data_IF_659862209420
#
_entry.id   IF_659862209420
#
_cell.length_a   1.000
_cell.length_b   1.000
_cell.length_c   1.000
_cell.angle_alpha   90.00
_cell.angle_beta   90.00
_cell.angle_gamma   90.00
#
_symmetry.space_group_name_H-M   'P 1'
#
loop_
_entity.id
_entity.type
_entity.pdbx_description
1 polymer ?
#
# COMPACT_ATOMS: atom_id res chain seq x y z
N UNK A 1 -24.90 -38.57 -8.37
CA UNK A 1 -25.45 -38.47 -6.86
C UNK A 1 -24.14 -38.78 -5.80
N UNK A 2 -23.45 -37.93 -4.90
CA UNK A 2 -23.68 -36.63 -4.48
C UNK A 2 -22.81 -35.80 -3.74
N UNK A 3 -22.65 -35.06 -3.25
CA UNK A 3 -21.85 -33.85 -2.46
C UNK A 3 -20.31 -33.95 -2.92
N UNK A 4 -19.56 -32.14 -2.92
CA UNK A 4 -20.21 -31.22 -1.92
C UNK A 4 -19.72 -31.04 -0.68
N UNK A 5 -18.29 -30.55 -0.74
CA UNK A 5 -17.87 -30.38 0.41
C UNK A 5 -17.14 -28.87 0.20
N UNK A 6 -17.60 -27.68 -0.30
CA UNK A 6 -17.27 -26.52 0.14
C UNK A 6 -16.45 -26.12 1.41
N UNK A 7 -15.18 -25.85 1.48
CA UNK A 7 -15.01 -25.00 2.31
C UNK A 7 -13.21 -23.98 2.03
N UNK A 8 -13.36 -23.20 0.68
CA UNK A 8 -12.40 -22.51 0.48
C UNK A 8 -12.85 -21.12 1.29
N UNK A 9 -11.99 -20.78 2.55
CA UNK A 9 -12.15 -19.64 3.09
C UNK A 9 -11.37 -19.51 4.47
N UNK A 10 -9.67 -20.01 4.20
CA UNK A 10 -8.80 -20.16 5.35
C UNK A 10 -7.58 -18.89 5.20
N UNK A 11 -7.96 -18.16 4.53
CA UNK A 11 -6.61 -16.85 3.93
C UNK A 11 -6.15 -16.31 5.24
N UNK A 12 -5.37 -17.06 5.73
CA UNK A 12 -4.88 -16.39 7.00
C UNK A 12 -4.56 -14.78 7.40
N UNK A 13 -4.80 -13.92 8.08
CA UNK A 13 -4.10 -12.38 8.31
C UNK A 13 -3.01 -12.42 7.93
N UNK A 14 -2.10 -13.15 8.26
CA UNK A 14 -0.69 -13.02 7.86
C UNK A 14 -0.45 -13.13 6.17
N UNK A 15 -1.14 -13.75 5.96
CA UNK A 15 -1.29 -13.37 3.84
C UNK A 15 -1.25 -11.79 3.25
N UNK A 16 -2.07 -11.59 3.99
CA UNK A 16 -2.74 -9.99 3.60
C UNK A 16 -1.54 -8.73 3.78
N UNK A 17 -1.00 -8.56 5.25
CA UNK A 17 -0.33 -7.54 6.06
C UNK A 17 0.92 -8.31 4.97
N UNK A 18 1.69 -9.38 4.95
CA UNK A 18 2.60 -9.77 3.80
C UNK A 18 3.01 -9.02 2.57
N UNK A 19 1.71 -8.66 1.59
CA UNK A 19 1.65 -8.21 0.80
C UNK A 19 1.48 -6.82 0.69
N UNK A 20 0.86 -6.23 1.92
CA UNK A 20 1.16 -4.95 2.27
C UNK A 20 2.58 -4.64 2.66
N UNK A 21 3.61 -5.32 3.42
CA UNK A 21 4.94 -5.06 3.35
C UNK A 21 5.09 -5.57 2.22
N UNK A 22 5.31 -5.77 1.56
CA UNK A 22 5.75 -6.30 -0.01
C UNK A 22 5.61 -4.87 -0.91
N UNK A 23 4.69 -4.55 -0.92
CA UNK A 23 4.02 -3.57 -1.81
C UNK A 23 4.68 -2.20 -1.01
N UNK A 24 4.65 -1.97 0.39
CA UNK A 24 5.63 -1.08 0.97
C UNK A 24 7.28 -0.58 0.41
N UNK A 25 7.56 -2.37 0.73
CA UNK A 25 8.97 -2.36 0.32
C UNK A 25 9.28 -1.67 -1.24
N UNK A 26 8.40 -2.18 -2.14
CA UNK A 26 8.38 -2.00 -3.40
C UNK A 26 7.95 -0.60 -3.47
N UNK A 27 7.48 0.25 -2.71
CA UNK A 27 7.56 1.96 -2.95
C UNK A 27 8.72 2.57 -2.52
N UNK A 28 9.05 2.32 -1.28
CA UNK A 28 10.39 2.47 -0.57
C UNK A 28 11.41 2.79 -2.29
N UNK A 29 11.55 1.28 -2.49
CA UNK A 29 12.59 1.07 -3.72
C UNK A 29 12.17 2.09 -4.58
N UNK A 30 11.48 2.03 -5.56
CA UNK A 30 10.85 2.63 -6.33
C UNK A 30 11.16 4.66 -6.42
N UNK A 31 10.50 5.01 -4.98
CA UNK A 31 11.20 6.05 -4.51
C UNK A 31 12.58 6.89 -4.69
N UNK A 32 13.32 5.38 -4.31
CA UNK A 32 14.84 5.33 -4.01
C UNK A 32 15.34 5.88 -5.28
N UNK A 33 14.41 4.93 -6.57
CA UNK A 33 14.81 5.09 -7.97
C UNK A 33 14.48 6.30 -8.68
N UNK A 34 13.33 6.85 -8.21
CA UNK A 34 13.05 8.06 -8.68
C UNK A 34 14.00 9.28 -8.18
N UNK A 35 14.20 9.60 -6.61
CA UNK A 35 15.49 10.44 -6.46
C UNK A 35 16.40 9.99 -7.07
N UNK A 36 17.19 9.00 -7.11
CA UNK A 36 18.37 8.89 -8.22
C UNK A 36 18.30 9.05 -9.97
N UNK A 37 16.95 9.28 -10.76
CA UNK A 37 16.69 9.46 -11.67
C UNK A 37 16.83 11.20 -11.71
N UNK A 38 16.14 11.63 -10.48
CA UNK A 38 16.02 13.11 -10.65
C UNK A 38 17.63 13.89 -10.56
N UNK A 39 17.73 13.46 -9.64
CA UNK A 39 19.43 13.76 -9.50
C UNK A 39 20.40 13.69 -10.68
N UNK A 40 20.51 12.51 -11.00
CA UNK A 40 21.19 12.50 -12.01
C UNK A 40 20.54 13.10 -13.08
N UNK A 41 19.35 13.58 -13.46
CA UNK A 41 18.48 14.40 -14.46
C UNK A 41 19.24 15.92 -14.54
N UNK A 42 19.37 16.42 -12.74
CA UNK A 42 19.80 17.75 -13.11
C UNK A 42 20.99 17.98 -12.69
N UNK A 43 22.01 16.81 -12.45
CA UNK A 43 23.37 17.15 -13.13
C UNK A 43 23.85 17.20 -14.19
N UNK A 44 22.91 16.52 -15.24
CA UNK A 44 22.87 16.31 -16.63
C UNK A 44 22.52 17.74 -17.21
N UNK A 45 21.89 18.08 -16.52
CA UNK A 45 21.24 19.77 -16.91
C UNK A 45 22.00 20.70 -16.53
N UNK A 46 22.94 21.00 -14.84
CA UNK A 46 23.47 21.79 -15.38
C UNK A 46 24.63 21.73 -15.74
N UNK A 47 25.30 20.98 -16.08
CA UNK A 47 26.69 20.25 -17.50
C UNK A 47 25.68 20.81 -18.44
N UNK A 48 24.82 20.19 -19.16
CA UNK A 48 24.10 21.26 -20.45
C UNK A 48 24.11 22.73 -20.56
N UNK A 49 24.17 23.53 -19.18
CA UNK A 49 24.01 25.04 -19.07
C UNK A 49 25.56 25.35 -19.27
N UNK A 50 26.71 24.59 -18.85
CA UNK A 50 27.54 24.93 -18.62
C UNK A 50 28.80 24.53 -20.05
N UNK A 51 27.73 23.69 -20.55
CA UNK A 51 28.05 23.51 -22.08
C UNK A 51 28.00 24.55 -23.22
N UNK A 52 26.23 25.21 -22.93
CA UNK A 52 26.21 26.43 -23.97
C UNK A 52 26.30 27.40 -23.45
N UNK A 53 27.11 28.02 -22.11
CA UNK A 53 27.69 29.19 -21.91
C UNK A 53 29.07 28.98 -22.68
N UNK A 54 29.74 27.67 -22.60
CA UNK A 54 31.40 27.50 -23.02
C UNK A 54 31.39 27.88 -24.91
N UNK A 55 30.00 26.92 -25.10
CA UNK A 55 30.02 26.78 -26.73
C UNK A 55 29.53 28.77 -27.65
N UNK A 56 29.19 29.25 -26.36
CA UNK A 56 28.68 30.48 -26.47
C UNK A 56 30.33 31.50 -26.58
N UNK A 57 30.97 31.40 -25.95
CA UNK A 57 32.51 32.17 -25.24
C UNK A 57 33.10 31.78 -26.59
N UNK A 58 33.50 30.34 -27.54
CA UNK A 58 33.89 29.68 -28.20
C UNK A 58 33.61 30.36 -29.95
N UNK A 59 32.53 30.72 -29.36
CA UNK A 59 31.90 31.75 -30.66
C UNK A 59 32.26 33.12 -30.88
N UNK A 60 31.94 33.80 -29.83
CA UNK A 60 32.67 35.14 -29.44
C UNK A 60 34.33 35.25 -29.68
N UNK A 61 35.22 34.35 -28.90
CA UNK A 61 36.55 34.21 -29.51
C UNK A 61 36.74 33.70 -30.85
N UNK A 62 36.35 33.25 -31.33
CA UNK A 62 36.55 32.85 -32.94
C UNK A 62 36.08 34.12 -33.76
N UNK A 63 35.35 34.57 -33.49
CA UNK A 63 34.93 36.27 -33.96
C UNK A 63 35.74 37.22 -33.68
N UNK A 64 36.54 37.40 -32.40
CA UNK A 64 37.37 38.14 -32.00
C UNK A 64 38.75 37.81 -32.68
N UNK A 65 39.20 36.93 -33.41
CA UNK A 65 40.23 36.31 -33.79
C UNK A 65 40.09 36.67 -35.08
N UNK A 66 38.48 36.06 -35.55
CA UNK A 66 38.87 37.08 -37.25
C UNK A 66 39.27 38.06 -37.34
N UNK A 67 38.51 39.07 -36.66
CA UNK A 67 38.77 40.19 -36.68
C UNK A 67 40.52 40.87 -36.36
N UNK A 68 40.98 40.12 -35.67
CA UNK A 68 41.89 40.43 -35.36
C UNK A 68 43.32 39.28 -36.50
N UNK A 69 42.79 38.93 -37.70
CA UNK A 69 43.57 38.19 -38.81
C UNK A 69 43.87 36.75 -38.23
N UNK A 70 43.64 36.90 -37.09
CA UNK A 70 44.27 35.20 -36.50
C UNK A 70 43.10 33.70 -36.89
N UNK A 71 43.49 33.49 -38.30
CA UNK A 71 42.87 32.31 -39.02
C UNK A 71 42.99 30.95 -38.11
N UNK A 72 43.67 30.99 -38.08
CA UNK A 72 44.51 30.05 -37.46
C UNK A 72 43.71 29.47 -36.16
N UNK A 73 44.23 30.21 -34.86
CA UNK A 73 42.76 30.83 -33.76
C UNK A 73 41.68 30.47 -33.98
N UNK A 74 41.73 31.06 -34.64
CA UNK A 74 39.56 30.95 -34.94
C UNK A 74 39.28 29.82 -35.40
N UNK A 75 39.97 29.28 -36.29
CA UNK A 75 39.52 28.07 -36.72
C UNK A 75 39.95 26.65 -35.65
N UNK A 76 40.53 26.91 -34.69
CA UNK A 76 41.04 25.79 -33.89
C UNK A 76 39.74 26.16 -32.46
N UNK A 77 39.22 26.84 -32.54
CA UNK A 77 38.02 27.22 -31.62
C UNK A 77 37.03 27.11 -32.06
N UNK A 78 36.39 27.06 -33.34
CA UNK A 78 35.55 26.03 -34.15
C UNK A 78 35.58 25.14 -33.89
N UNK A 79 36.66 24.33 -33.82
CA UNK A 79 36.78 22.37 -33.47
C UNK A 79 36.53 22.14 -32.50
N UNK A 80 36.34 22.73 -31.44
CA UNK A 80 36.66 22.76 -30.02
C UNK A 80 35.06 23.02 -29.82
N UNK A 81 34.67 23.82 -30.44
CA UNK A 81 33.15 24.63 -30.39
C UNK A 81 32.29 23.20 -30.67
N UNK A 82 32.64 22.46 -32.06
CA UNK A 82 32.06 21.47 -32.35
C UNK A 82 31.73 20.49 -31.36
N UNK A 83 33.12 20.07 -30.87
CA UNK A 83 33.09 18.92 -29.62
C UNK A 83 32.72 19.61 -28.38
N UNK A 84 32.28 20.37 -28.13
CA UNK A 84 31.55 21.20 -27.18
C UNK A 84 30.19 20.86 -27.60
N UNK A 85 29.99 21.18 -28.72
CA UNK A 85 28.29 20.72 -29.30
C UNK A 85 27.83 19.16 -29.17
N UNK A 86 28.76 18.57 -29.86
CA UNK A 86 28.39 16.96 -29.76
C UNK A 86 28.31 16.50 -28.17
N UNK A 87 29.03 17.30 -27.18
CA UNK A 87 29.19 16.74 -25.49
C UNK A 87 27.80 17.60 -25.24
N UNK A 88 26.77 18.46 -25.16
CA UNK A 88 26.26 19.18 -25.02
C UNK A 88 25.05 18.60 -25.62
N UNK A 89 24.88 17.96 -26.72
CA UNK A 89 23.78 17.20 -27.08
C UNK A 89 23.60 16.10 -26.82
N UNK A 90 24.56 15.32 -25.78
CA UNK A 90 24.74 14.34 -25.52
C UNK A 90 24.19 14.69 -23.96
N UNK A 91 24.57 15.39 -23.09
CA UNK A 91 24.07 15.38 -21.96
C UNK A 91 23.04 16.20 -22.11
N UNK A 92 22.14 16.53 -23.13
CA UNK A 92 20.59 16.67 -23.06
C UNK A 92 19.90 15.79 -22.88
N UNK A 93 20.47 15.42 -24.20
CA UNK A 93 19.91 13.95 -24.44
C UNK A 93 19.87 13.32 -22.87
N UNK A 94 20.36 12.89 -22.18
CA UNK A 94 20.75 12.69 -21.28
C UNK A 94 19.55 12.83 -19.86
N UNK A 95 19.39 14.26 -19.74
CA UNK A 95 19.03 15.01 -18.75
C UNK A 95 17.51 14.48 -18.95
N UNK A 96 16.98 14.77 -21.05
CA UNK A 96 15.69 14.15 -21.34
C UNK A 96 15.21 12.93 -20.80
N UNK A 97 15.94 12.30 -21.07
CA UNK A 97 15.64 10.45 -20.58
C UNK A 97 15.94 10.33 -19.38
N UNK A 98 16.15 10.97 -17.94
CA UNK A 98 16.37 11.34 -17.00
C UNK A 98 14.53 11.96 -16.58
N UNK A 99 14.50 12.90 -17.11
CA UNK A 99 12.80 13.15 -17.07
C UNK A 99 11.99 12.48 -17.41
N UNK A 100 12.07 11.58 -17.87
CA UNK A 100 11.34 10.85 -18.89
C UNK A 100 11.23 9.94 -17.59
N UNK A 101 12.50 9.25 -17.44
CA UNK A 101 12.13 8.10 -16.87
C UNK A 101 11.64 8.46 -15.22
N UNK A 102 11.82 9.88 -14.43
CA UNK A 102 11.53 10.00 -13.32
C UNK A 102 9.71 10.14 -13.63
N UNK A 103 9.14 11.26 -14.47
CA UNK A 103 7.43 10.83 -14.73
C UNK A 103 7.37 9.98 -14.53
N UNK A 104 7.58 8.81 -15.19
CA UNK A 104 6.93 7.08 -15.77
C UNK A 104 7.47 6.68 -14.38
N UNK A 105 7.95 7.07 -12.85
CA UNK A 105 8.33 6.36 -11.91
C UNK A 105 7.76 6.71 -11.17
N UNK A 106 7.05 8.58 -11.43
CA UNK A 106 5.82 9.12 -10.50
C UNK A 106 4.70 8.31 -10.77
N UNK A 107 4.62 7.87 -11.82
CA UNK A 107 3.04 7.66 -12.33
C UNK A 107 3.02 6.49 -11.61
N UNK A 108 4.08 5.27 -11.87
CA UNK A 108 3.88 4.25 -11.34
C UNK A 108 3.55 3.89 -9.90
N UNK A 109 4.54 4.79 -8.80
CA UNK A 109 4.49 5.53 -7.99
C UNK A 109 3.05 5.66 -7.16
N UNK A 110 2.23 6.78 -7.86
CA UNK A 110 1.25 7.12 -7.50
C UNK A 110 0.13 5.79 -7.62
N UNK A 111 0.28 4.91 -8.39
CA UNK A 111 -0.22 3.55 -8.83
C UNK A 111 -0.01 3.03 -7.99
N UNK A 112 0.54 2.33 -7.22
CA UNK A 112 0.91 1.43 -6.19
C UNK A 112 0.86 1.77 -5.07
N UNK A 113 0.68 3.39 -4.84
CA UNK A 113 0.52 3.84 -3.33
C UNK A 113 -1.22 3.67 -3.18
N UNK A 114 -1.97 3.79 -4.54
CA UNK A 114 -3.59 3.78 -4.69
C UNK A 114 -3.81 2.44 -4.24
N UNK A 115 -3.21 1.42 -4.96
CA UNK A 115 -3.41 -0.26 -4.62
C UNK A 115 -2.87 -0.57 -3.09
N UNK A 116 -1.83 0.25 -2.62
CA UNK A 116 -1.35 -0.09 -1.44
C UNK A 116 -2.49 0.48 -0.51
N UNK A 117 -3.18 1.49 -0.56
CA UNK A 117 -4.64 1.83 0.32
C UNK A 117 -5.54 1.43 -0.14
N UNK A 118 -6.19 0.50 -1.21
CA UNK A 118 -6.93 -0.05 -1.54
C UNK A 118 -6.95 -1.89 -0.73
N UNK A 119 -5.63 -2.16 -0.72
CA UNK A 119 -5.70 -3.32 -0.01
C UNK A 119 -5.71 -2.87 1.34
N UNK A 120 -5.14 -1.97 2.11
CA UNK A 120 -5.34 -1.76 3.62
C UNK A 120 -6.64 -1.57 3.79
N UNK A 121 -7.75 -0.80 3.42
CA UNK A 121 -8.89 -0.69 3.40
C UNK A 121 -9.64 -2.63 3.42
N UNK A 122 -9.48 -3.14 2.36
CA UNK A 122 -9.81 -4.41 2.15
C UNK A 122 -9.59 -5.26 3.48
N UNK A 123 -8.34 -4.79 4.20
CA UNK A 123 -7.82 -5.75 5.18
C UNK A 123 -8.72 -5.08 6.11
N UNK A 124 -8.65 -4.15 6.36
CA UNK A 124 -9.86 -3.56 7.50
C UNK A 124 -10.95 -3.82 7.43
N UNK A 125 -11.47 -4.04 6.63
CA UNK A 125 -12.48 -4.59 6.34
C UNK A 125 -13.20 -5.87 6.59
N UNK A 126 -12.38 -6.73 5.95
CA UNK A 126 -11.93 -8.73 6.66
C UNK A 126 -12.20 -8.42 8.19
N UNK A 127 -11.33 -7.69 8.92
CA UNK A 127 -10.91 -7.93 10.07
C UNK A 127 -12.42 -7.20 10.94
N UNK A 128 -13.31 -6.29 10.44
CA UNK A 128 -14.17 -5.90 10.59
C UNK A 128 -15.34 -7.08 10.85
N UNK A 129 -15.37 -7.15 9.58
CA UNK A 129 -16.54 -8.58 9.21
C UNK A 129 -16.04 -9.93 9.98
N UNK A 130 -14.59 -10.32 10.21
CA UNK A 130 -14.81 -11.26 11.47
C UNK A 130 -15.19 -10.87 12.62
N UNK A 131 -14.75 -9.75 13.14
CA UNK A 131 -15.12 -9.39 14.52
C UNK A 131 -16.65 -9.01 14.47
N UNK A 132 -17.79 -8.94 13.56
CA UNK A 132 -19.07 -8.87 13.23
C UNK A 132 -19.37 -10.35 13.42
N UNK A 133 -18.92 -11.23 12.82
CA UNK A 133 -18.97 -12.65 13.24
C UNK A 133 -19.16 -13.31 14.22
N UNK A 134 -17.92 -12.84 14.56
CA UNK A 134 -17.94 -13.43 16.51
C UNK A 134 -18.50 -13.05 17.52
N UNK A 135 -19.31 -11.56 17.19
CA UNK A 135 -20.26 -11.02 17.88
C UNK A 135 -21.58 -11.20 18.07
N UNK A 136 -21.81 -11.80 16.76
CA UNK A 136 -23.50 -11.78 16.24
C UNK A 136 -23.65 -13.80 16.74
N UNK A 137 -22.20 -14.49 16.71
CA UNK A 137 -22.65 -15.81 16.83
C UNK A 137 -23.14 -16.30 17.79
N UNK A 138 -22.70 -15.35 19.12
CA UNK A 138 -22.68 -15.90 20.50
C UNK A 138 -24.62 -15.57 20.99
N UNK A 139 -25.24 -14.60 20.34
CA UNK A 139 -26.60 -14.22 20.63
C UNK A 139 -27.78 -15.46 20.17
N UNK A 140 -27.63 -15.46 19.07
CA UNK A 140 -28.67 -16.43 18.45
C UNK A 140 -28.82 -18.40 19.35
N UNK A 141 -27.48 -18.47 20.15
CA UNK A 141 -27.40 -19.86 20.94
C UNK A 141 -27.83 -19.69 21.94
N UNK A 142 -27.40 -18.73 22.77
CA UNK A 142 -27.84 -18.41 24.15
C UNK A 142 -28.89 -18.20 24.22
N UNK A 143 -29.82 -17.41 23.14
CA UNK A 143 -31.17 -17.52 23.15
C UNK A 143 -32.02 -18.70 22.82
N UNK A 144 -31.76 -19.66 21.66
CA UNK A 144 -32.94 -20.51 21.80
C UNK A 144 -32.00 -21.84 22.95
N UNK A 145 -31.22 -21.71 23.93
CA UNK A 145 -30.79 -22.16 25.21
C UNK A 145 -31.53 -22.12 26.21
N UNK A 146 -31.76 -20.86 26.58
CA UNK A 146 -32.20 -19.86 27.40
C UNK A 146 -33.99 -20.16 26.92
N UNK A 147 -34.79 -20.42 25.90
CA UNK A 147 -35.85 -20.51 25.46
C UNK A 147 -36.24 -21.83 25.72
N UNK A 148 -35.05 -23.09 25.38
CA UNK A 148 -35.62 -24.46 26.10
C UNK A 148 -35.41 -24.75 27.33
N UNK A 149 -34.79 -24.13 28.10
CA UNK A 149 -34.76 -24.22 29.37
C UNK A 149 -35.59 -23.36 30.28
N UNK A 150 -36.63 -22.52 29.18
CA UNK A 150 -37.86 -22.04 30.05
C UNK A 150 -38.58 -23.16 29.77
N UNK A 151 -38.85 -23.36 28.53
CA UNK A 151 -39.74 -24.60 28.73
C UNK A 151 -39.91 -25.93 29.28
N UNK A 152 -38.78 -26.06 29.58
CA UNK A 152 -38.68 -27.38 30.61
C UNK A 152 -39.18 -26.91 32.47
N UNK A 153 -39.14 -25.70 32.15
CA UNK A 153 -39.29 -25.47 33.68
C UNK A 153 -40.69 -24.98 34.37
N UNK A 154 -41.71 -25.68 33.43
CA UNK A 154 -42.95 -24.70 33.77
C UNK A 154 -43.99 -26.46 33.54
N UNK A 155 -43.74 -27.58 33.60
CA UNK A 155 -44.58 -28.66 33.75
C UNK A 155 -44.33 -29.85 34.68
N UNK A 156 -44.96 -29.12 36.28
CA UNK A 156 -44.78 -30.21 37.29
C UNK A 156 -45.55 -30.06 38.53
N UNK A 157 -46.80 -29.27 38.07
CA UNK A 157 -48.02 -29.88 39.50
C UNK A 157 -48.75 -30.01 38.94
N UNK A 158 -49.11 -31.80 39.73
CA UNK A 158 -50.67 -32.40 40.16
C UNK A 158 -50.13 -33.55 40.24
N UNK A 159 -50.98 -33.66 41.48
CA UNK A 159 -51.95 -35.21 42.00
C UNK A 159 -51.54 -36.82 42.51
N UNK A 160 -51.79 -36.94 43.25
CA UNK A 160 -51.87 -38.22 44.27
C UNK A 160 -51.70 -38.08 45.59
N UNK A 161 -52.34 -38.41 46.41
CA UNK A 161 -53.69 -39.23 47.31
C UNK A 161 -53.37 -40.07 47.24
N UNK A 162 -53.14 -40.13 48.65
CA UNK A 162 -53.70 -41.36 49.83
C UNK A 162 -53.36 -41.74 51.38
N UNK A 163 -54.08 -41.78 52.13
CA UNK A 163 -53.75 -42.74 53.77
C UNK A 163 -54.27 -41.59 54.60
N UNK A 164 -54.67 -42.05 55.29
CA UNK A 164 -55.27 -42.58 56.40
C UNK A 164 -55.01 -42.26 57.02
N UNK A 165 -54.89 -41.99 58.63
CA UNK A 165 -56.86 -42.37 59.44
C UNK A 165 -55.76 -42.71 60.93
N UNK A 166 -56.66 -41.83 62.05
CA UNK A 166 -56.96 -42.62 63.40
C UNK A 166 -55.80 -41.94 64.51
N UNK A 167 -56.50 -41.74 65.68
CA UNK A 167 -55.81 -41.43 66.74
C UNK A 167 -55.80 -40.46 67.78
N UNK A 168 -56.30 -39.96 68.89
CA UNK A 168 -57.17 -40.32 69.84
C UNK A 168 -56.08 -40.01 71.26
N UNK A 169 -57.12 -38.78 71.70
CA UNK A 169 -57.01 -39.13 73.22
C UNK A 169 -55.52 -38.35 73.74
N UNK A 170 -54.85 -38.04 74.81
CA UNK A 170 -55.91 -37.52 75.83
C UNK A 170 -54.67 -36.66 76.98
N UNK A 171 -55.17 -35.47 77.91
CA UNK A 171 -54.90 -35.22 78.94
C UNK A 171 -53.13 -35.01 79.20
N UNK A 172 -53.19 -33.50 79.78
CA UNK A 172 -53.57 -32.88 80.87
C UNK A 172 -51.64 -32.66 81.60
N UNK A 173 -51.48 -31.52 82.19
CA UNK A 173 -52.49 -30.58 82.98
C UNK A 173 -51.50 -29.67 83.52
N UNK A 174 -52.26 -28.64 84.08
CA UNK A 174 -51.95 -27.23 84.78
C UNK A 174 -50.19 -27.18 85.71
#
# INVERSE_FOLDING_TARGET
>A
MGGGAASAAGGAPNDALSRIEALRRELDDLEAELQQASETGELCARRSRRLRERSSQLSEYALEKVVAGDEDAARSALRIKASVRDALHNATQRASANAALASKLEAVIESKQLQLLQRIREARADVERRRGAAAGGGGAAEEGARELRRASSSGGRRRGREGGGGGGAQQGGS
#
